data_IF_001561529021
#
_entry.id   IF_001561529021
#
_cell.length_a   1.000
_cell.length_b   1.000
_cell.length_c   1.000
_cell.angle_alpha   90.00
_cell.angle_beta   90.00
_cell.angle_gamma   90.00
#
_symmetry.space_group_name_H-M   'P 1'
#
loop_
_entity.id
_entity.type
_entity.pdbx_description
1 polymer ?
#
# COMPACT_ATOMS: atom_id res chain seq x y z
N UNK A 1 22.59 1.14 -24.35
CA UNK A 1 22.80 2.64 -24.79
C UNK A 1 22.04 3.52 -24.46
N UNK A 2 22.51 4.52 -23.73
CA UNK A 2 21.07 5.35 -23.19
C UNK A 2 20.63 6.33 -24.60
N UNK A 3 19.79 5.45 -25.17
CA UNK A 3 18.94 5.45 -26.18
C UNK A 3 17.95 6.55 -26.25
N UNK A 4 18.05 7.36 -25.21
CA UNK A 4 16.82 8.11 -25.07
C UNK A 4 17.39 9.64 -24.28
N UNK A 5 16.54 10.55 -24.03
CA UNK A 5 16.72 12.33 -24.32
C UNK A 5 17.86 12.66 -25.42
N UNK A 6 17.30 11.92 -26.55
CA UNK A 6 18.14 12.31 -28.14
C UNK A 6 17.76 14.02 -28.20
N UNK A 7 16.33 14.55 -27.95
CA UNK A 7 15.95 15.64 -28.46
C UNK A 7 15.11 16.05 -26.95
N UNK A 8 14.86 17.44 -27.29
CA UNK A 8 14.67 17.75 -26.12
C UNK A 8 14.44 20.09 -26.39
N UNK A 9 13.98 20.93 -25.35
CA UNK A 9 13.71 22.03 -25.09
C UNK A 9 15.43 22.64 -25.75
N UNK A 10 16.00 22.46 -25.34
CA UNK A 10 17.82 22.21 -26.30
C UNK A 10 18.06 22.59 -27.41
N UNK A 11 17.16 21.99 -28.13
CA UNK A 11 17.01 21.92 -30.16
C UNK A 11 16.53 23.12 -30.33
N UNK A 12 15.77 24.22 -29.26
CA UNK A 12 14.79 25.38 -29.86
C UNK A 12 16.28 26.18 -30.91
N UNK A 13 16.56 26.80 -32.07
CA UNK A 13 16.90 27.43 -32.58
C UNK A 13 18.11 26.53 -33.53
N UNK A 14 18.03 25.34 -33.31
CA UNK A 14 19.21 24.37 -34.16
C UNK A 14 19.06 24.08 -35.26
N UNK A 15 19.95 24.74 -35.88
CA UNK A 15 19.91 24.94 -37.63
C UNK A 15 19.99 23.47 -38.56
N UNK A 16 20.64 22.25 -37.74
CA UNK A 16 20.18 21.12 -38.40
C UNK A 16 19.48 20.30 -38.18
N UNK A 17 18.55 20.28 -37.22
CA UNK A 17 17.19 19.93 -36.54
C UNK A 17 16.29 20.73 -37.35
N UNK A 18 16.16 21.95 -37.65
CA UNK A 18 15.29 22.91 -38.13
C UNK A 18 14.47 23.31 -37.66
N UNK A 19 13.13 23.52 -38.20
CA UNK A 19 11.86 23.42 -37.82
C UNK A 19 11.17 22.58 -37.04
N UNK A 20 11.41 21.65 -37.11
CA UNK A 20 11.03 20.41 -36.59
C UNK A 20 10.97 19.75 -35.39
N UNK A 21 10.06 19.06 -34.98
CA UNK A 21 9.78 18.69 -33.52
C UNK A 21 9.69 16.96 -33.46
N UNK A 22 11.21 16.14 -32.85
CA UNK A 22 11.42 14.85 -32.52
C UNK A 22 11.54 14.45 -30.93
N UNK A 23 10.74 13.19 -31.08
CA UNK A 23 10.82 12.32 -29.81
C UNK A 23 11.86 12.34 -29.11
N UNK A 24 11.75 12.13 -27.65
CA UNK A 24 12.99 11.80 -26.60
C UNK A 24 13.71 10.56 -27.00
N UNK A 25 13.17 9.56 -27.71
CA UNK A 25 13.05 8.09 -28.15
C UNK A 25 12.76 7.96 -29.28
N UNK A 26 13.17 8.16 -30.69
CA UNK A 26 13.20 7.70 -32.11
C UNK A 26 14.11 6.99 -32.52
N UNK A 27 13.18 5.84 -32.70
CA UNK A 27 13.54 4.63 -33.21
C UNK A 27 14.80 4.76 -35.01
N UNK A 28 14.28 5.84 -35.47
CA UNK A 28 15.00 6.15 -36.88
C UNK A 28 16.40 6.64 -36.35
N UNK A 29 16.85 7.79 -35.21
CA UNK A 29 17.61 7.91 -34.43
C UNK A 29 18.14 6.90 -33.68
N UNK A 30 17.84 5.93 -33.16
CA UNK A 30 18.33 5.17 -32.42
C UNK A 30 18.98 4.23 -33.91
N UNK A 31 18.36 3.96 -34.96
CA UNK A 31 18.66 2.93 -36.19
C UNK A 31 20.19 3.92 -36.17
N UNK A 32 19.87 5.66 -36.98
CA UNK A 32 21.28 6.41 -37.17
C UNK A 32 21.81 6.38 -36.02
N UNK A 33 21.91 6.23 -34.75
CA UNK A 33 22.98 5.96 -33.86
C UNK A 33 23.70 4.73 -33.82
N UNK A 34 22.65 3.52 -34.53
CA UNK A 34 23.77 2.09 -35.03
C UNK A 34 24.27 2.20 -36.51
N UNK A 35 23.32 3.46 -37.27
CA UNK A 35 23.54 3.08 -38.59
C UNK A 35 24.86 4.44 -38.93
N UNK A 36 25.53 4.89 -37.61
CA UNK A 36 26.59 5.37 -37.83
C UNK A 36 27.82 4.50 -38.48
N UNK A 37 27.20 3.20 -38.62
CA UNK A 37 27.84 2.17 -39.02
C UNK A 37 27.68 1.45 -40.32
N UNK A 38 26.26 2.20 -40.99
CA UNK A 38 25.99 2.13 -42.26
C UNK A 38 24.63 2.99 -43.00
N UNK A 39 25.24 3.35 -44.28
CA UNK A 39 23.98 5.47 -44.50
C UNK A 39 22.48 5.00 -45.03
N UNK A 40 21.61 5.95 -45.04
CA UNK A 40 21.12 6.67 -45.69
C UNK A 40 19.36 6.15 -46.17
N UNK A 41 18.86 6.54 -46.40
CA UNK A 41 17.89 7.70 -45.40
C UNK A 41 15.92 7.55 -46.18
N UNK A 42 15.02 8.23 -45.50
CA UNK A 42 13.88 8.39 -45.86
C UNK A 42 13.09 8.75 -44.46
N UNK A 43 10.95 9.53 -45.27
CA UNK A 43 10.79 10.15 -44.28
C UNK A 43 9.38 9.85 -43.96
N UNK A 44 8.33 10.08 -43.29
CA UNK A 44 6.57 10.00 -42.77
C UNK A 44 5.67 11.35 -42.56
N UNK A 45 4.49 10.77 -42.86
CA UNK A 45 2.73 11.12 -42.50
C UNK A 45 2.26 10.14 -42.67
N UNK A 46 1.00 10.49 -41.64
CA UNK A 46 0.14 11.19 -41.51
C UNK A 46 -0.95 10.53 -40.17
N UNK A 47 -1.72 10.91 -39.29
CA UNK A 47 -2.47 11.02 -38.29
C UNK A 47 -3.45 11.13 -38.17
N UNK A 48 -4.47 10.41 -37.08
CA UNK A 48 -5.53 10.47 -36.67
C UNK A 48 -6.13 10.73 -35.22
N UNK A 49 -6.87 11.41 -34.78
CA UNK A 49 -7.83 12.21 -33.74
C UNK A 49 -9.24 11.34 -33.07
N UNK A 50 -8.53 11.87 -31.41
CA UNK A 50 -9.62 12.18 -30.45
C UNK A 50 -8.80 11.68 -29.36
N UNK A 51 -9.22 12.13 -28.05
CA UNK A 51 -10.37 13.44 -27.75
C UNK A 51 -9.40 14.88 -26.20
N UNK A 52 -10.18 16.00 -27.02
CA UNK A 52 -10.00 16.98 -25.75
C UNK A 52 -8.58 17.67 -25.71
N UNK A 53 -8.12 18.36 -26.31
CA UNK A 53 -6.72 19.29 -26.44
C UNK A 53 -5.90 19.14 -26.43
N UNK A 54 -5.53 17.16 -26.32
CA UNK A 54 -4.56 16.48 -26.38
C UNK A 54 -5.01 15.79 -27.47
N UNK A 55 -3.51 16.33 -28.78
CA UNK A 55 -3.69 14.96 -29.96
C UNK A 55 -2.57 14.46 -30.16
N UNK A 56 -3.20 13.10 -30.15
CA UNK A 56 -2.40 12.11 -29.42
C UNK A 56 -1.75 11.45 -31.39
N UNK A 57 -0.51 11.35 -31.67
CA UNK A 57 0.19 11.02 -32.67
C UNK A 57 1.22 9.60 -32.32
N UNK A 58 1.48 8.72 -33.27
CA UNK A 58 1.98 7.59 -33.63
C UNK A 58 2.74 7.65 -34.84
N UNK A 59 4.18 7.85 -34.56
CA UNK A 59 5.14 7.53 -35.94
C UNK A 59 5.71 6.13 -36.48
N UNK A 60 4.51 5.67 -37.03
CA UNK A 60 5.04 4.02 -37.33
C UNK A 60 6.85 3.47 -37.63
N UNK A 61 7.71 4.58 -38.40
CA UNK A 61 8.88 4.89 -38.59
C UNK A 61 9.67 5.08 -37.49
N UNK A 62 9.23 6.13 -36.46
CA UNK A 62 9.90 6.57 -35.19
C UNK A 62 9.83 5.86 -33.96
N UNK A 63 8.72 5.03 -34.22
CA UNK A 63 7.92 4.06 -33.39
C UNK A 63 7.08 5.11 -31.89
N UNK A 64 7.67 6.39 -32.01
CA UNK A 64 7.54 6.98 -30.87
C UNK A 64 5.83 7.85 -30.91
N UNK A 65 5.31 7.62 -29.84
CA UNK A 65 4.61 8.40 -29.43
C UNK A 65 4.30 9.56 -28.74
N UNK A 66 3.48 10.82 -29.50
CA UNK A 66 3.59 12.02 -29.10
C UNK A 66 2.28 12.66 -28.91
N UNK A 67 2.24 13.57 -27.45
CA UNK A 67 1.14 13.82 -27.43
C UNK A 67 1.24 15.69 -27.37
N UNK A 68 0.21 16.38 -28.54
CA UNK A 68 0.48 17.73 -28.59
C UNK A 68 -0.72 18.50 -28.14
N UNK A 69 -0.51 19.22 -27.29
CA UNK A 69 -1.50 20.23 -26.50
C UNK A 69 -1.30 21.78 -25.72
N UNK A 70 -2.55 21.99 -25.31
CA UNK A 70 -2.36 23.73 -25.32
C UNK A 70 -1.95 24.70 -26.58
N UNK A 71 -1.99 24.10 -27.76
CA UNK A 71 -1.70 24.64 -28.82
C UNK A 71 0.28 24.83 -29.04
N UNK A 72 0.81 24.39 -28.37
CA UNK A 72 2.01 24.93 -28.35
C UNK A 72 3.07 24.10 -27.44
N UNK A 73 2.83 22.98 -26.31
CA UNK A 73 2.78 21.89 -25.91
C UNK A 73 3.22 20.40 -26.05
N UNK A 74 4.31 19.82 -26.34
CA UNK A 74 4.22 18.69 -26.65
C UNK A 74 4.87 17.57 -25.71
N UNK A 75 4.54 15.97 -25.68
CA UNK A 75 5.29 15.42 -24.47
C UNK A 75 5.44 14.29 -25.87
N UNK A 76 6.30 13.95 -25.71
CA UNK A 76 6.78 12.33 -26.14
C UNK A 76 7.06 11.30 -25.41
N UNK A 77 6.38 10.15 -25.50
CA UNK A 77 6.41 8.99 -24.57
C UNK A 77 6.78 7.61 -25.47
N UNK A 78 6.76 6.63 -24.24
CA UNK A 78 6.44 5.28 -24.69
C UNK A 78 5.48 4.26 -24.00
N UNK A 79 4.45 3.58 -24.99
CA UNK A 79 3.93 2.81 -24.59
C UNK A 79 3.84 1.33 -24.88
N UNK A 80 2.68 0.54 -24.58
CA UNK A 80 3.08 -1.22 -24.91
C UNK A 80 3.01 -1.15 -26.43
N UNK A 81 2.35 -0.43 -27.14
CA UNK A 81 2.37 -0.36 -28.87
C UNK A 81 3.71 0.34 -29.44
N UNK A 82 4.41 1.50 -28.78
CA UNK A 82 5.75 1.52 -29.40
C UNK A 82 6.77 0.86 -28.85
N UNK A 83 7.14 0.27 -27.48
CA UNK A 83 7.66 -0.91 -26.64
C UNK A 83 7.83 -2.05 -27.78
N UNK A 84 6.35 -2.82 -27.64
CA UNK A 84 6.63 -4.05 -28.61
C UNK A 84 7.21 -3.88 -30.44
N UNK A 85 7.12 -2.61 -31.31
CA UNK A 85 7.43 -2.23 -32.20
C UNK A 85 9.18 -2.01 -31.96
N UNK A 86 9.50 -1.32 -31.35
CA UNK A 86 11.42 -1.34 -30.80
C UNK A 86 11.75 -2.78 -30.73
N UNK A 87 11.21 -3.67 -29.66
CA UNK A 87 11.39 -5.16 -29.18
C UNK A 87 11.42 -5.64 -30.18
N UNK A 88 10.57 -5.73 -31.58
CA UNK A 88 10.61 -6.54 -32.61
C UNK A 88 11.65 -6.09 -33.64
N UNK A 89 12.27 -4.73 -33.59
CA UNK A 89 13.65 -4.32 -34.19
C UNK A 89 14.48 -4.52 -33.72
N UNK A 90 14.67 -4.54 -32.22
CA UNK A 90 16.06 -4.95 -31.71
C UNK A 90 16.42 -6.51 -32.08
N UNK A 91 15.21 -7.34 -31.83
CA UNK A 91 15.02 -8.81 -31.54
C UNK A 91 15.55 -8.70 -33.53
N UNK A 92 14.90 -8.08 -34.31
CA UNK A 92 15.36 -8.29 -36.27
C UNK A 92 17.13 -8.18 -35.85
N UNK A 93 17.24 -7.55 -35.24
CA UNK A 93 18.99 -6.79 -35.58
C UNK A 93 19.89 -7.75 -34.18
N UNK A 94 19.24 -9.24 -33.95
CA UNK A 94 20.18 -9.65 -33.04
C UNK A 94 20.71 -8.95 -31.92
N UNK A 95 20.11 -8.39 -31.42
CA UNK A 95 20.38 -7.12 -29.94
C UNK A 95 19.67 -7.87 -28.22
N UNK A 96 21.00 -8.95 -28.04
CA UNK A 96 20.15 -9.46 -26.57
C UNK A 96 19.98 -8.60 -25.84
N UNK A 97 19.97 -7.90 -25.40
CA UNK A 97 19.58 -6.76 -24.31
C UNK A 97 18.97 -5.56 -24.29
N UNK A 98 17.87 -5.03 -23.73
CA UNK A 98 17.42 -3.73 -23.06
C UNK A 98 18.11 -3.10 -22.27
N UNK A 99 17.83 -1.80 -21.73
CA UNK A 99 17.92 -1.10 -20.86
C UNK A 99 16.68 -0.05 -20.81
N UNK A 100 16.15 -0.43 -19.81
CA UNK A 100 15.26 0.36 -19.32
C UNK A 100 15.50 1.78 -18.08
N UNK A 101 15.89 2.80 -18.32
CA UNK A 101 15.38 4.15 -17.80
C UNK A 101 14.59 5.11 -17.32
N UNK A 102 13.69 4.54 -16.15
CA UNK A 102 13.85 3.36 -14.89
C UNK A 102 12.42 2.95 -14.66
N UNK A 103 12.36 2.32 -13.49
CA UNK A 103 11.15 1.21 -12.99
C UNK A 103 10.39 1.94 -12.23
N UNK A 104 10.81 3.16 -10.93
CA UNK A 104 10.06 4.44 -10.66
C UNK A 104 9.43 4.95 -11.52
N UNK A 105 9.40 4.91 -13.11
CA UNK A 105 8.84 5.86 -13.75
C UNK A 105 8.08 4.82 -14.69
N UNK A 106 7.73 4.02 -14.38
CA UNK A 106 6.26 2.50 -14.51
C UNK A 106 5.22 2.72 -14.33
N UNK A 107 4.16 2.48 -14.53
CA UNK A 107 3.01 2.47 -13.94
C UNK A 107 2.97 1.83 -12.54
N UNK A 108 2.05 2.46 -12.16
CA UNK A 108 1.63 1.13 -10.46
C UNK A 108 0.94 -0.47 -10.96
N UNK A 109 1.10 -0.67 -12.03
CA UNK A 109 0.81 -2.34 -12.69
C UNK A 109 1.68 -2.30 -13.22
N UNK A 110 2.92 -2.00 -13.40
CA UNK A 110 4.74 -1.95 -14.10
C UNK A 110 4.17 -2.14 -15.28
N UNK A 111 3.49 -1.85 -16.37
CA UNK A 111 2.67 -2.40 -17.72
C UNK A 111 3.79 -2.05 -19.04
N UNK A 112 4.88 -1.31 -18.59
CA UNK A 112 6.22 -1.49 -19.66
C UNK A 112 6.99 -2.91 -19.15
N UNK A 113 7.07 -2.58 -17.92
CA UNK A 113 8.18 -4.08 -17.60
C UNK A 113 7.40 -5.50 -17.81
N UNK A 114 6.06 -5.21 -17.75
CA UNK A 114 5.26 -6.65 -18.59
C UNK A 114 4.73 -6.46 -19.99
N UNK A 115 5.02 -5.48 -20.60
CA UNK A 115 5.10 -5.58 -22.10
C UNK A 115 6.75 -6.18 -22.53
N UNK A 116 8.01 -5.57 -21.81
CA UNK A 116 9.03 -6.37 -21.65
C UNK A 116 8.95 -7.82 -21.87
N UNK A 117 8.96 -7.75 -20.72
CA UNK A 117 9.78 -9.34 -20.12
C UNK A 117 8.78 -10.48 -20.46
N UNK A 118 7.18 -9.90 -20.96
CA UNK A 118 6.38 -10.96 -21.06
C UNK A 118 5.25 -11.47 -19.29
N UNK A 119 4.10 -11.06 -19.87
CA UNK A 119 3.14 -11.28 -18.41
C UNK A 119 3.48 -12.45 -18.43
N UNK A 120 3.57 -13.69 -18.61
CA UNK A 120 3.92 -14.98 -18.34
C UNK A 120 5.53 -14.86 -17.62
N UNK A 121 6.24 -14.41 -17.68
CA UNK A 121 7.76 -13.78 -17.13
C UNK A 121 7.28 -12.90 -15.83
N UNK A 122 6.26 -12.01 -15.35
CA UNK A 122 6.25 -11.46 -14.54
C UNK A 122 4.90 -11.70 -13.28
N UNK A 123 3.64 -12.43 -14.08
CA UNK A 123 2.89 -13.38 -13.21
C UNK A 123 3.27 -13.49 -12.57
N UNK A 124 4.32 -14.62 -12.53
CA UNK A 124 4.74 -15.81 -11.84
C UNK A 124 5.68 -14.84 -10.34
N UNK A 125 6.21 -14.13 -10.71
CA UNK A 125 7.40 -13.29 -10.11
C UNK A 125 7.39 -11.99 -9.28
N UNK A 126 6.52 -11.27 -9.96
CA UNK A 126 6.04 -9.84 -9.36
C UNK A 126 4.73 -9.49 -8.65
N UNK A 127 3.70 -10.66 -9.30
CA UNK A 127 2.04 -10.18 -8.68
C UNK A 127 1.49 -11.57 -7.70
N UNK A 128 2.04 -12.63 -7.95
CA UNK A 128 2.08 -13.40 -7.14
C UNK A 128 3.35 -13.48 -6.39
N UNK A 129 3.55 -12.98 -4.75
CA UNK A 129 4.66 -13.79 -3.96
C UNK A 129 4.39 -15.14 -3.75
N UNK A 130 5.57 -15.87 -4.34
CA UNK A 130 5.10 -17.05 -4.05
C UNK A 130 5.05 -17.55 -2.92
N UNK A 131 4.46 -18.61 -2.51
CA UNK A 131 4.63 -18.96 -0.85
C UNK A 131 5.39 -18.49 -0.04
N UNK A 132 5.40 -17.71 0.83
CA UNK A 132 6.48 -16.84 2.10
C UNK A 132 6.39 -18.61 3.14
N UNK A 133 7.83 -19.17 3.11
CA UNK A 133 8.47 -19.80 3.76
C UNK A 133 7.30 -19.54 5.44
N UNK A 134 7.31 -21.05 6.64
CA UNK A 134 7.11 -20.30 7.75
C UNK A 134 7.70 -19.30 8.13
N UNK A 135 9.36 -19.11 8.19
CA UNK A 135 9.61 -18.21 9.20
C UNK A 135 9.55 -16.75 8.34
N UNK A 136 9.51 -16.50 6.95
CA UNK A 136 8.64 -15.60 6.39
C UNK A 136 7.30 -15.13 6.47
N UNK A 137 6.74 -16.02 6.69
CA UNK A 137 5.06 -15.53 7.17
C UNK A 137 5.28 -14.95 8.82
N UNK A 138 6.43 -15.73 9.27
CA UNK A 138 6.61 -15.12 10.87
C UNK A 138 6.99 -13.98 11.28
N UNK A 139 8.20 -13.56 9.87
CA UNK A 139 8.84 -12.43 10.01
C UNK A 139 7.90 -11.27 9.67
N UNK A 140 7.15 -11.45 8.31
CA UNK A 140 5.84 -10.49 8.28
C UNK A 140 4.86 -10.06 9.37
N UNK A 141 4.63 -11.43 9.87
CA UNK A 141 3.78 -11.43 11.15
C UNK A 141 4.18 -10.66 11.83
N UNK A 142 5.44 -10.80 12.55
CA UNK A 142 6.21 -9.50 13.11
C UNK A 142 6.45 -8.03 12.97
N UNK A 143 6.84 -8.29 11.56
CA UNK A 143 6.72 -6.43 11.01
C UNK A 143 5.51 -5.75 10.92
N UNK A 144 3.92 -6.59 10.64
CA UNK A 144 2.91 -6.43 10.62
C UNK A 144 1.48 -6.31 12.20
N UNK A 145 2.74 -6.91 13.31
CA UNK A 145 2.61 -6.74 14.54
C UNK A 145 1.74 -5.37 15.08
N UNK A 146 2.73 -4.33 15.09
CA UNK A 146 2.57 -2.97 15.13
C UNK A 146 1.00 -2.08 15.10
N UNK A 147 1.25 -2.69 13.61
CA UNK A 147 -0.08 -2.03 12.91
C UNK A 147 -1.41 -2.72 13.20
N UNK A 148 -1.87 -3.74 13.90
CA UNK A 148 -2.59 -4.77 13.86
C UNK A 148 -2.90 -5.37 15.11
N UNK A 149 -2.13 -4.57 16.02
CA UNK A 149 -2.18 -4.99 17.54
C UNK A 149 -2.38 -6.38 18.00
N UNK A 150 -1.58 -7.48 17.17
CA UNK A 150 -1.61 -8.64 17.04
C UNK A 150 -0.87 -8.96 18.38
N UNK A 151 -0.91 -10.14 19.28
CA UNK A 151 0.05 -10.09 20.58
C UNK A 151 -0.37 -9.40 21.75
N UNK A 152 -1.71 -8.49 21.38
CA UNK A 152 -1.64 -7.93 23.07
C UNK A 152 -2.24 -8.33 24.24
N UNK A 153 -1.97 -7.93 25.15
CA UNK A 153 -2.93 -8.54 26.65
C UNK A 153 -2.86 -7.22 27.36
N UNK A 154 -4.35 -7.86 28.27
CA UNK A 154 -4.20 -6.40 29.51
C UNK A 154 -3.31 -7.68 30.52
N UNK A 155 -3.16 -6.72 31.61
CA UNK A 155 -2.32 -7.31 32.89
C UNK A 155 -4.09 -7.47 33.36
N UNK A 156 -3.57 -8.66 34.51
CA UNK A 156 -5.15 -9.12 34.64
C UNK A 156 -5.46 -8.31 35.71
N UNK A 157 -4.92 -7.93 37.07
CA UNK A 157 -4.80 -7.24 38.15
C UNK A 157 -4.47 -5.44 37.93
N UNK A 158 -5.63 -4.95 38.35
CA UNK A 158 -5.72 -3.50 38.61
C UNK A 158 -3.87 -2.76 39.39
N UNK A 159 -3.16 -2.29 38.79
CA UNK A 159 -2.10 -1.37 39.36
C UNK A 159 -2.46 0.37 39.92
N UNK A 160 -2.13 0.49 40.95
CA UNK A 160 -1.53 1.99 41.35
C UNK A 160 -0.36 2.72 40.90
N UNK A 161 0.67 1.86 40.08
CA UNK A 161 1.95 1.79 40.25
C UNK A 161 2.94 1.96 40.98
N UNK A 162 2.38 1.42 42.56
CA UNK A 162 3.66 1.05 43.09
C UNK A 162 4.44 0.50 43.23
N UNK A 163 6.10 0.64 43.45
CA UNK A 163 6.58 -0.06 43.24
C UNK A 163 6.97 -1.98 43.74
N UNK A 164 5.59 -1.73 44.40
CA UNK A 164 5.16 -3.20 45.09
C UNK A 164 4.56 -4.21 44.44
N UNK A 165 3.98 -3.58 43.34
CA UNK A 165 3.08 -4.22 42.07
C UNK A 165 4.01 -4.78 40.59
N UNK A 166 4.87 -5.01 41.00
CA UNK A 166 6.08 -5.24 39.97
C UNK A 166 6.22 -6.39 38.93
N UNK A 167 4.99 -7.02 39.34
CA UNK A 167 5.01 -8.70 38.97
C UNK A 167 4.24 -8.77 37.50
N UNK A 168 4.70 -9.57 36.82
CA UNK A 168 3.22 -9.97 35.27
C UNK A 168 1.60 -9.99 35.44
N UNK A 169 1.75 -10.10 37.01
CA UNK A 169 -0.36 -9.67 36.87
C UNK A 169 -0.59 -8.38 37.01
N UNK A 170 0.42 -7.57 37.66
CA UNK A 170 0.11 -5.75 37.96
C UNK A 170 0.90 -5.03 36.14
N UNK A 171 1.59 -5.69 35.92
CA UNK A 171 2.67 -4.43 34.89
C UNK A 171 2.89 -5.88 33.61
N UNK A 172 3.13 -5.27 32.93
CA UNK A 172 3.60 -5.70 31.50
C UNK A 172 4.73 -6.64 31.43
N UNK A 173 4.61 -8.09 31.30
CA UNK A 173 6.04 -8.93 31.44
C UNK A 173 6.98 -8.48 30.46
N UNK A 174 8.21 -8.99 31.02
CA UNK A 174 9.57 -8.80 29.72
C UNK A 174 8.89 -9.17 28.59
N UNK A 175 9.60 -8.41 27.75
CA UNK A 175 9.10 -7.97 26.13
C UNK A 175 8.23 -7.64 25.85
N UNK A 176 7.45 -6.90 26.75
CA UNK A 176 6.16 -6.19 26.44
C UNK A 176 6.01 -4.79 27.23
N UNK A 177 5.69 -3.97 26.48
CA UNK A 177 5.42 -2.28 27.44
C UNK A 177 4.28 -1.71 27.26
N UNK A 178 4.07 -1.25 28.37
CA UNK A 178 2.11 -0.45 28.33
C UNK A 178 2.56 0.68 27.13
N UNK A 179 1.62 0.31 26.55
CA UNK A 179 1.12 1.30 25.06
C UNK A 179 0.10 2.55 25.60
N UNK A 180 -0.36 2.01 26.47
CA UNK A 180 -1.73 3.33 27.51
C UNK A 180 -2.29 2.40 28.53
N UNK A 181 -3.24 2.82 29.44
CA UNK A 181 -3.91 2.48 30.59
C UNK A 181 -5.00 2.60 30.65
N UNK A 182 -6.08 1.47 31.17
CA UNK A 182 -7.61 1.66 31.05
C UNK A 182 -8.02 0.89 32.53
N UNK A 183 -9.29 1.81 32.50
CA UNK A 183 -10.24 1.40 34.10
C UNK A 183 -11.00 -0.25 33.67
N UNK A 184 -11.19 0.07 33.06
CA UNK A 184 -12.03 -2.04 33.01
C UNK A 184 -12.07 -2.12 30.93
N UNK A 185 -10.75 -2.42 30.33
CA UNK A 185 -10.51 -2.87 29.49
C UNK A 185 -10.98 -4.26 28.94
N UNK A 186 -11.13 -4.21 27.19
CA UNK A 186 -11.31 -5.43 27.02
C UNK A 186 -10.44 -6.10 26.31
N UNK A 187 -10.05 -7.76 27.32
CA UNK A 187 -8.57 -8.34 27.09
C UNK A 187 -8.79 -9.16 25.30
N UNK A 188 -9.92 -9.36 25.04
CA UNK A 188 -10.43 -10.02 23.54
C UNK A 188 -11.44 -9.62 23.30
N UNK A 189 -11.93 -9.54 21.80
CA UNK A 189 -13.13 -9.22 21.22
C UNK A 189 -14.31 -10.79 21.67
N UNK A 190 -15.20 -10.27 22.87
CA UNK A 190 -16.15 -11.42 23.80
C UNK A 190 -15.84 -11.71 25.35
N UNK A 191 -14.00 -11.74 25.31
CA UNK A 191 -13.88 -11.76 27.05
C UNK A 191 -13.61 -10.28 27.51
N UNK A 192 -14.58 -10.64 28.64
CA UNK A 192 -14.39 -9.44 29.79
C UNK A 192 -13.94 -9.82 31.07
N UNK A 193 -13.02 -9.31 31.38
CA UNK A 193 -12.46 -9.13 32.35
C UNK A 193 -13.48 -8.62 33.53
N UNK A 194 -14.15 -9.29 34.43
CA UNK A 194 -15.02 -8.93 35.16
C UNK A 194 -14.91 -8.17 36.31
N UNK A 195 -13.95 -7.98 36.76
CA UNK A 195 -14.02 -6.42 37.96
C UNK A 195 -13.37 -4.95 37.22
N UNK A 196 -14.06 -4.51 37.63
CA UNK A 196 -13.26 -2.69 37.46
C UNK A 196 -12.77 -2.47 38.10
N UNK A 197 -11.32 -1.73 37.91
CA UNK A 197 -10.69 -1.34 38.78
C UNK A 197 -11.25 0.12 39.93
N UNK A 198 -10.57 -0.11 40.70
CA UNK A 198 -11.03 1.37 42.29
C UNK A 198 -10.45 2.45 41.70
N UNK A 199 -10.81 3.60 42.19
CA UNK A 199 -10.45 4.53 41.79
C UNK A 199 -9.32 4.90 42.29
N UNK A 200 -8.12 5.54 41.33
CA UNK A 200 -6.64 5.78 41.27
C UNK A 200 -6.06 4.98 40.79
N UNK A 201 -6.71 3.41 40.60
CA UNK A 201 -5.99 2.22 40.46
C UNK A 201 -6.49 1.94 38.39
N UNK A 202 -5.62 1.16 37.46
CA UNK A 202 -5.74 0.89 36.23
C UNK A 202 -5.24 -0.22 35.86
N UNK A 203 -5.16 -0.65 34.49
CA UNK A 203 -4.84 -2.25 34.15
C UNK A 203 -3.88 -1.33 32.67
N UNK A 204 -2.85 -2.11 32.54
CA UNK A 204 -1.90 -2.36 31.69
C UNK A 204 -2.26 -2.53 30.09
N UNK A 205 -2.94 -1.71 29.30
CA UNK A 205 -2.80 -2.85 27.83
C UNK A 205 -1.51 -2.72 27.31
N UNK A 206 -0.88 -4.10 27.11
CA UNK A 206 0.40 -4.61 27.09
C UNK A 206 0.52 -4.89 25.72
N UNK A 207 1.65 -4.38 24.46
CA UNK A 207 1.80 -4.86 23.42
C UNK A 207 3.69 -5.37 23.34
N UNK A 208 3.75 -5.93 22.41
CA UNK A 208 5.54 -6.44 22.42
C UNK A 208 6.24 -5.01 22.21
N UNK A 209 7.13 -4.97 23.34
CA UNK A 209 7.98 -4.14 23.02
C UNK A 209 8.85 -3.65 21.59
N UNK A 210 9.26 -4.89 20.69
CA UNK A 210 9.71 -4.51 19.27
C UNK A 210 8.87 -4.41 18.08
N UNK A 211 7.57 -4.51 18.71
CA UNK A 211 6.60 -4.08 17.66
C UNK A 211 5.47 -3.24 18.08
N UNK A 212 6.39 -2.26 18.65
CA UNK A 212 5.02 -1.03 19.50
C UNK A 212 4.18 -0.42 18.74
N UNK A 213 2.88 -0.52 18.58
CA UNK A 213 1.74 0.38 17.82
C UNK A 213 2.07 1.83 18.32
N UNK A 214 2.06 2.94 17.16
CA UNK A 214 2.35 4.34 16.60
C UNK A 214 1.23 4.91 17.34
N UNK A 215 1.87 6.47 17.91
CA UNK A 215 0.55 7.32 17.65
C UNK A 215 -0.86 6.79 18.41
N UNK A 216 -0.70 6.17 19.42
CA UNK A 216 -1.84 5.84 20.00
C UNK A 216 -2.69 6.17 21.04
N UNK A 217 -3.94 7.09 20.55
CA UNK A 217 -4.72 7.92 21.51
C UNK A 217 -6.14 6.66 21.79
N UNK A 218 -6.82 7.40 22.76
CA UNK A 218 -7.88 7.38 23.35
C UNK A 218 -8.78 8.35 22.86
N UNK A 219 -9.78 7.84 22.02
CA UNK A 219 -10.93 8.55 21.34
C UNK A 219 -11.87 7.80 21.76
N UNK A 220 -13.35 8.82 21.31
CA UNK A 220 -14.63 8.26 21.95
C UNK A 220 -14.92 8.64 23.06
N UNK A 221 -14.42 9.35 23.78
CA UNK A 221 -14.86 10.24 25.38
C UNK A 221 -16.15 10.78 24.79
N UNK A 222 -17.08 11.16 25.73
CA UNK A 222 -17.69 11.85 25.45
C UNK A 222 -17.35 13.67 25.63
N UNK A 223 -17.68 14.18 24.86
CA UNK A 223 -17.64 15.70 24.58
C UNK A 223 -18.84 16.85 24.68
N UNK A 224 -18.81 17.57 26.21
CA UNK A 224 -19.88 18.26 26.24
C UNK A 224 -20.77 17.45 26.98
N UNK A 225 -22.20 17.77 26.58
CA UNK A 225 -23.92 17.47 27.25
C UNK A 225 -24.07 16.12 26.55
N UNK A 226 -23.11 15.28 25.46
CA UNK A 226 -23.36 13.78 24.73
C UNK A 226 -23.54 12.96 25.91
N UNK A 227 -24.29 11.87 25.76
CA UNK A 227 -24.16 10.69 26.71
C UNK A 227 -23.78 9.59 26.26
N UNK A 228 -23.38 9.03 26.79
CA UNK A 228 -22.30 7.92 25.91
C UNK A 228 -21.07 8.47 25.47
N UNK A 229 -20.36 7.17 25.18
CA UNK A 229 -18.79 6.96 24.74
C UNK A 229 -19.41 6.31 22.92
N UNK A 230 -18.27 6.41 22.15
CA UNK A 230 -18.30 6.42 20.78
C UNK A 230 -17.24 5.46 20.43
N UNK A 231 -17.06 4.23 20.34
CA UNK A 231 -15.81 3.80 19.92
C UNK A 231 -15.50 4.00 18.16
N UNK A 232 -14.88 4.87 17.77
CA UNK A 232 -14.51 4.78 16.28
C UNK A 232 -12.88 5.80 16.10
N UNK A 233 -12.33 4.75 15.54
CA UNK A 233 -11.22 5.31 15.22
C UNK A 233 -11.16 5.79 13.66
N UNK A 234 -9.77 6.94 13.41
CA UNK A 234 -10.18 7.73 11.77
C UNK A 234 -9.79 6.39 11.17
N UNK A 235 -10.39 6.90 9.57
CA UNK A 235 -9.65 5.50 8.55
C UNK A 235 -8.13 5.39 8.40
N UNK A 236 -7.23 5.78 8.97
CA UNK A 236 -6.30 5.55 9.02
C UNK A 236 -5.55 4.76 9.93
N UNK A 237 -6.46 4.49 10.84
CA UNK A 237 -6.17 4.28 12.44
C UNK A 237 -7.18 2.59 12.41
N UNK A 238 -6.55 1.89 13.54
CA UNK A 238 -6.67 0.35 13.59
C UNK A 238 -6.99 0.57 15.33
N UNK A 239 -8.45 -0.63 15.74
CA UNK A 239 -8.52 -0.42 17.00
C UNK A 239 -7.93 -1.39 17.84
N UNK A 240 -7.14 -0.82 18.76
CA UNK A 240 -6.25 -1.38 19.47
C UNK A 240 -7.27 -2.40 20.56
N UNK A 241 -7.65 -2.00 21.47
CA UNK A 241 -8.54 -1.46 22.58
C UNK A 241 -9.74 -1.06 22.92
N UNK A 242 -10.84 -0.99 23.57
CA UNK A 242 -11.88 -0.38 24.19
C UNK A 242 -12.24 -0.33 25.74
N UNK A 243 -12.50 0.79 26.26
CA UNK A 243 -12.66 1.07 27.41
C UNK A 243 -14.06 1.29 28.40
N UNK A 244 -14.56 0.61 29.04
CA UNK A 244 -16.25 1.23 29.37
C UNK A 244 -15.97 2.43 30.21
N UNK A 245 -14.95 2.84 30.43
CA UNK A 245 -14.99 4.29 31.48
C UNK A 245 -14.16 5.26 30.79
N UNK A 246 -14.65 6.68 31.09
CA UNK A 246 -13.67 7.80 29.71
C UNK A 246 -12.28 8.26 30.14
N UNK A 247 -12.00 7.41 31.48
CA UNK A 247 -10.40 7.56 31.99
C UNK A 247 -10.52 6.46 32.77
N UNK A 248 -9.08 6.42 33.01
CA UNK A 248 -8.30 5.04 33.04
C UNK A 248 -8.44 4.94 34.75
N UNK A 249 -8.06 6.06 35.71
CA UNK A 249 -8.21 5.96 36.76
C UNK A 249 -9.19 6.39 37.65
N UNK A 250 -10.64 7.43 36.84
CA UNK A 250 -11.72 7.88 37.57
C UNK A 250 -12.50 6.55 37.20
N UNK A 251 -13.42 6.73 38.08
CA UNK A 251 -15.16 6.03 38.14
C UNK A 251 -16.01 6.64 37.57
N UNK A 252 -15.65 6.82 36.51
CA UNK A 252 -16.11 7.46 35.41
C UNK A 252 -16.82 6.78 34.20
N UNK A 253 -17.78 6.46 34.60
CA UNK A 253 -17.79 5.25 33.41
C UNK A 253 -18.90 5.94 32.11
N UNK A 254 -18.62 5.20 30.87
CA UNK A 254 -19.35 5.77 29.26
C UNK A 254 -20.97 5.88 29.88
N UNK A 255 -21.76 4.92 30.63
CA UNK A 255 -22.95 4.88 30.46
C UNK A 255 -23.44 3.94 29.50
N UNK A 256 -23.65 4.43 28.40
CA UNK A 256 -23.22 3.51 26.90
C UNK A 256 -22.48 3.68 26.04
N UNK A 257 -22.10 2.59 25.72
CA UNK A 257 -20.98 2.23 24.45
C UNK A 257 -19.64 2.22 25.17
N UNK A 258 -18.70 2.67 24.56
CA UNK A 258 -17.00 2.19 24.79
C UNK A 258 -16.27 3.41 24.17
N UNK A 259 -15.19 4.34 24.50
CA UNK A 259 -14.07 4.93 24.29
C UNK A 259 -13.57 4.02 23.59
N UNK A 260 -12.83 3.95 22.06
CA UNK A 260 -11.39 3.06 21.84
C UNK A 260 -9.93 3.36 21.72
N UNK A 261 -9.36 2.68 22.18
CA UNK A 261 -8.05 2.83 21.77
C UNK A 261 -7.34 3.08 20.71
N UNK A 262 -7.17 4.45 19.98
CA UNK A 262 -6.94 4.18 18.08
C UNK A 262 -5.13 4.49 17.71
N UNK A 263 -4.59 3.34 17.05
CA UNK A 263 -3.38 3.62 16.94
C UNK A 263 -2.82 3.57 15.21
N UNK A 264 -2.06 4.09 15.06
CA UNK A 264 -1.51 4.07 13.30
C UNK A 264 -1.61 2.73 12.82
N UNK A 265 -2.28 2.73 11.68
CA UNK A 265 -2.66 1.59 10.80
C UNK A 265 -1.82 1.62 9.63
N UNK A 266 -1.40 0.37 8.97
CA UNK A 266 -0.68 0.30 8.10
C UNK A 266 -1.87 0.21 6.51
N UNK A 267 -1.10 1.19 5.41
CA UNK A 267 -2.06 1.68 4.56
C UNK A 267 -2.54 0.05 3.52
N UNK A 268 -1.47 -0.70 4.20
CA UNK A 268 -2.01 -1.78 3.00
C UNK A 268 -2.93 -2.71 3.61
N UNK A 269 -3.55 -2.48 4.83
CA UNK A 269 -4.26 -3.07 5.73
C UNK A 269 -5.82 -2.35 6.03
N UNK A 270 -5.47 -1.24 5.87
CA UNK A 270 -6.60 0.33 5.96
C UNK A 270 -7.69 -0.32 4.91
N UNK A 271 -6.69 -0.55 3.83
CA UNK A 271 -7.62 -0.95 2.68
C UNK A 271 -8.75 -1.95 2.65
N UNK A 272 -8.29 -2.83 3.92
CA UNK A 272 -9.27 -4.05 4.28
C UNK A 272 -9.76 -4.27 5.13
N UNK A 273 -11.51 -3.94 4.98
CA UNK A 273 -12.58 -4.10 5.58
C UNK A 273 -12.97 -5.42 6.34
N UNK A 274 -13.28 -5.58 7.55
CA UNK A 274 -14.37 -6.81 7.84
C UNK A 274 -15.99 -6.80 7.27
N UNK A 275 -15.92 -7.45 6.22
CA UNK A 275 -17.53 -7.61 5.93
C UNK A 275 -17.83 -8.72 6.36
N UNK A 276 -19.17 -9.11 5.80
CA UNK A 276 -19.92 -10.67 6.33
C UNK A 276 -19.53 -11.57 5.20
N UNK A 277 -18.42 -11.30 4.30
CA UNK A 277 -17.82 -12.54 3.84
C UNK A 277 -17.27 -14.05 4.51
N UNK A 278 -17.95 -15.01 3.70
CA UNK A 278 -17.76 -16.18 4.45
C UNK A 278 -17.30 -17.39 3.27
N UNK A 279 -15.97 -17.73 4.04
CA UNK A 279 -15.45 -19.33 3.39
C UNK A 279 -15.79 -20.24 3.72
N UNK A 280 -16.73 -21.30 3.08
CA UNK A 280 -17.54 -22.84 3.43
C UNK A 280 -16.21 -22.90 3.43
N UNK A 281 -16.36 -24.34 4.51
CA UNK A 281 -15.04 -24.59 5.24
C UNK A 281 -14.99 -25.91 3.86
N UNK A 282 -15.74 -26.26 2.46
CA UNK A 282 -15.56 -26.84 1.85
C UNK A 282 -14.25 -26.14 0.62
N UNK A 283 -13.29 -27.25 0.32
CA UNK A 283 -12.29 -26.49 -0.71
C UNK A 283 -12.43 -26.29 -2.08
N UNK A 284 -13.94 -26.16 -2.33
CA UNK A 284 -14.04 -25.82 -3.52
C UNK A 284 -15.31 -24.65 -3.86
N UNK A 285 -15.38 -23.77 -3.06
CA UNK A 285 -16.61 -22.38 -3.16
C UNK A 285 -16.09 -21.24 -2.97
N UNK A 286 -16.06 -20.60 -3.99
CA UNK A 286 -15.50 -19.55 -4.03
C UNK A 286 -16.51 -18.77 -2.92
N UNK A 287 -15.77 -17.85 -2.40
CA UNK A 287 -15.84 -17.03 -0.66
C UNK A 287 -17.59 -15.84 -1.76
N UNK A 288 -18.30 -15.91 -0.67
CA UNK A 288 -19.44 -14.89 -1.01
C UNK A 288 -19.17 -14.03 -0.39
N UNK A 289 -18.77 -13.44 -1.08
CA UNK A 289 -18.48 -11.50 -0.80
C UNK A 289 -19.32 -10.72 -1.30
N UNK A 290 -19.62 -9.37 -0.48
CA UNK A 290 -20.34 -8.26 -1.05
C UNK A 290 -19.96 -7.35 -2.31
N UNK A 291 -20.55 -7.39 -2.93
CA UNK A 291 -20.13 -6.50 -4.43
C UNK A 291 -18.61 -5.91 -4.38
N UNK A 292 -17.67 -6.04 -4.91
CA UNK A 292 -16.43 -5.09 -5.06
C UNK A 292 -15.92 -5.24 -4.20
N UNK A 293 -16.39 -6.31 -2.79
CA UNK A 293 -14.91 -6.61 -1.97
C UNK A 293 -14.19 -8.43 -2.54
N UNK A 294 -13.17 -8.32 -1.91
CA UNK A 294 -12.32 -9.58 -2.26
C UNK A 294 -12.13 -10.35 -0.67
N UNK A 295 -11.52 -11.55 -1.04
CA UNK A 295 -11.51 -12.33 0.03
C UNK A 295 -10.37 -12.56 0.20
N UNK A 296 -9.96 -11.39 1.59
CA UNK A 296 -8.13 -11.68 1.95
C UNK A 296 -8.29 -12.95 2.92
N UNK A 297 -9.08 -12.35 3.73
CA UNK A 297 -8.91 -13.64 4.92
C UNK A 297 -10.07 -13.72 6.05
N UNK A 298 -10.35 -14.80 6.79
CA UNK A 298 -11.17 -15.04 8.18
C UNK A 298 -10.69 -14.68 9.56
N UNK A 299 -11.52 -14.21 10.11
CA UNK A 299 -11.41 -14.10 11.71
C UNK A 299 -11.96 -15.29 11.98
N UNK A 300 -11.24 -16.40 12.61
CA UNK A 300 -12.28 -17.32 13.50
C UNK A 300 -12.39 -16.58 14.78
N UNK A 301 -14.39 -16.30 15.27
CA UNK A 301 -14.45 -16.24 16.46
C UNK A 301 -14.22 -17.97 16.85
N UNK A 302 -13.21 -17.99 17.38
CA UNK A 302 -12.79 -19.69 18.23
C UNK A 302 -14.09 -19.55 19.71
N UNK A 303 -15.33 -20.10 19.31
CA UNK A 303 -15.84 -20.50 20.62
C UNK A 303 -14.68 -21.88 20.69
N UNK A 304 -14.21 -21.83 21.93
CA UNK A 304 -13.70 -23.23 22.48
C UNK A 304 -14.47 -23.36 23.35
N UNK A 305 -15.30 -24.81 23.25
CA UNK A 305 -15.69 -25.31 24.52
C UNK A 305 -15.36 -25.01 26.01
#
# INVERSE_FOLDING_TARGET
MMSYDLHGMWDQGNKYTGSYLRGHTNLTEIDIGMDLLWRNNIDPQESGYSSSDVQTYYDPVSTVKYNVYNGNQWISYDDAQSWQDKMRYLTGKCISGVMIWALDQDDGMHRVLAALLGEDALAGSLMEGGDLSTKQKGELTDQLAAYTGQTRYVSEFCTDGTSHQNDADYVCATGFSSVATAHAPQQKLGYWIGDVCDTGKYRHICCPTDAMPKNCEWTGAPVRSEVGCSSKCGSDQFQLNVDLYVDASREEPCYQGDRALCCDGAQAINQCTWTSCQKLASTQDKPSCPGGSTYMTTRSRRRRW
#
